data_IF_351789402180
#
_entry.id   IF_351789402180
#
_cell.length_a   1.000
_cell.length_b   1.000
_cell.length_c   1.000
_cell.angle_alpha   90.00
_cell.angle_beta   90.00
_cell.angle_gamma   90.00
#
_symmetry.space_group_name_H-M   'P 1'
#
loop_
_entity.id
_entity.type
_entity.pdbx_description
1 polymer ?
2 water ?
#
# COMPACT_ATOMS: atom_id res chain seq x y z
N UNK A 20 -15.76 -7.04 15.16
CA UNK A 20 -16.20 -6.89 13.78
C UNK A 20 -15.83 -5.58 13.18
N UNK A 21 -15.51 -4.62 14.05
CA UNK A 21 -15.15 -3.28 13.63
C UNK A 21 -13.80 -2.92 14.26
N UNK A 22 -13.24 -1.77 13.86
CA UNK A 22 -11.97 -1.25 14.33
C UNK A 22 -10.93 -2.36 14.30
N UNK A 23 -10.80 -3.05 13.13
CA UNK A 23 -9.80 -4.14 13.10
C UNK A 23 -8.89 -4.08 11.89
N UNK A 24 -8.97 -3.01 11.12
CA UNK A 24 -8.11 -2.86 9.95
C UNK A 24 -7.00 -1.85 10.20
N UNK A 25 -5.73 -2.24 9.99
CA UNK A 25 -4.63 -1.31 10.03
C UNK A 25 -4.25 -1.02 8.57
N UNK A 26 -4.28 0.25 8.16
CA UNK A 26 -4.07 0.63 6.76
C UNK A 26 -2.74 1.38 6.63
N UNK A 27 -1.86 0.85 5.78
CA UNK A 27 -0.54 1.45 5.54
C UNK A 27 -0.58 2.28 4.25
N UNK A 28 -0.18 3.57 4.36
CA UNK A 28 -0.22 4.51 3.25
C UNK A 28 1.07 5.29 3.12
N UNK A 29 1.37 5.76 1.90
CA UNK A 29 2.56 6.55 1.64
C UNK A 29 2.16 8.03 1.59
N UNK A 30 2.88 8.88 2.37
CA UNK A 30 2.52 10.29 2.50
C UNK A 30 3.18 11.24 1.52
N UNK A 31 4.04 10.73 0.60
CA UNK A 31 4.77 11.63 -0.29
C UNK A 31 4.62 11.22 -1.77
N UNK A 32 5.71 10.85 -2.48
CA UNK A 32 5.66 10.49 -3.89
C UNK A 32 5.67 9.00 -4.22
N UNK A 33 5.36 8.13 -3.28
CA UNK A 33 5.29 6.71 -3.61
C UNK A 33 6.55 5.89 -3.40
N UNK A 34 7.65 6.52 -2.96
CA UNK A 34 8.92 5.81 -2.79
C UNK A 34 9.37 5.69 -1.36
N UNK A 35 8.45 5.79 -0.40
CA UNK A 35 8.79 5.79 1.03
C UNK A 35 9.12 4.42 1.62
N UNK A 36 8.86 3.35 0.85
CA UNK A 36 9.14 2.00 1.33
C UNK A 36 8.05 1.46 2.23
N UNK A 37 6.78 1.65 1.84
CA UNK A 37 5.68 1.13 2.65
C UNK A 37 5.73 -0.40 2.81
N UNK A 38 6.32 -1.10 1.85
CA UNK A 38 6.46 -2.55 1.90
C UNK A 38 7.29 -3.03 3.09
N UNK A 39 8.30 -2.24 3.50
CA UNK A 39 9.09 -2.60 4.64
C UNK A 39 8.23 -2.57 5.90
N UNK A 40 7.46 -1.48 6.11
CA UNK A 40 6.67 -1.43 7.33
C UNK A 40 5.48 -2.42 7.28
N UNK A 41 4.97 -2.76 6.06
CA UNK A 41 3.89 -3.74 5.99
C UNK A 41 4.41 -5.09 6.45
N UNK A 42 5.59 -5.49 5.95
CA UNK A 42 6.15 -6.76 6.37
C UNK A 42 6.51 -6.78 7.86
N UNK A 43 7.09 -5.65 8.34
CA UNK A 43 7.43 -5.54 9.76
C UNK A 43 6.16 -5.66 10.65
N UNK A 44 5.08 -4.93 10.30
CA UNK A 44 3.85 -5.01 11.08
C UNK A 44 3.22 -6.39 11.01
N UNK A 45 3.31 -7.04 9.85
CA UNK A 45 2.74 -8.38 9.72
C UNK A 45 3.43 -9.40 10.65
N UNK A 46 4.75 -9.25 10.80
CA UNK A 46 5.48 -10.15 11.68
C UNK A 46 5.20 -9.84 13.15
N UNK A 47 5.10 -8.55 13.51
CA UNK A 47 4.83 -8.15 14.88
C UNK A 47 3.40 -8.43 15.33
N UNK A 48 2.39 -8.13 14.48
CA UNK A 48 1.00 -8.24 14.90
C UNK A 48 0.25 -9.51 14.48
N UNK A 49 0.77 -10.23 13.51
CA UNK A 49 0.21 -11.50 13.08
C UNK A 49 -1.21 -11.42 12.58
N UNK A 50 -1.46 -10.54 11.62
CA UNK A 50 -2.78 -10.41 11.02
C UNK A 50 -3.20 -11.74 10.37
N UNK A 51 -4.50 -12.07 10.41
CA UNK A 51 -4.95 -13.29 9.71
C UNK A 51 -5.32 -12.92 8.28
N UNK A 52 -5.67 -11.66 8.00
CA UNK A 52 -6.00 -11.29 6.64
C UNK A 52 -5.12 -10.13 6.20
N UNK A 53 -4.63 -10.22 4.94
CA UNK A 53 -3.88 -9.14 4.31
C UNK A 53 -4.57 -8.79 3.00
N UNK A 54 -4.70 -7.47 2.69
CA UNK A 54 -5.52 -7.07 1.56
C UNK A 54 -4.88 -5.87 0.87
N UNK A 55 -5.07 -5.76 -0.45
CA UNK A 55 -4.63 -4.61 -1.22
C UNK A 55 -5.45 -4.45 -2.46
N UNK A 56 -5.15 -3.42 -3.28
CA UNK A 56 -5.87 -3.17 -4.54
C UNK A 56 -4.91 -2.43 -5.45
N UNK A 57 -3.79 -3.09 -5.80
CA UNK A 57 -2.75 -2.41 -6.59
C UNK A 57 -3.07 -2.40 -8.09
N UNK A 58 -2.55 -1.37 -8.77
CA UNK A 58 -2.53 -1.32 -10.24
C UNK A 58 -1.08 -1.60 -10.61
N UNK A 59 -0.73 -1.80 -11.90
CA UNK A 59 0.67 -2.12 -12.23
C UNK A 59 1.65 -1.11 -11.65
N UNK A 60 2.69 -1.64 -11.03
CA UNK A 60 3.65 -0.79 -10.34
C UNK A 60 5.05 -1.40 -10.41
N UNK A 61 6.07 -0.67 -9.91
CA UNK A 61 7.45 -1.14 -9.92
C UNK A 61 7.78 -2.22 -8.87
N UNK A 62 6.86 -2.47 -7.94
CA UNK A 62 7.08 -3.49 -6.92
C UNK A 62 7.32 -2.92 -5.53
N UNK A 63 6.91 -3.69 -4.52
CA UNK A 63 7.04 -3.34 -3.10
C UNK A 63 7.87 -4.39 -2.44
N UNK A 64 8.95 -3.95 -1.78
CA UNK A 64 9.94 -4.83 -1.20
C UNK A 64 9.87 -4.95 0.31
N UNK A 65 10.07 -6.19 0.80
CA UNK A 65 10.24 -6.53 2.19
C UNK A 65 11.38 -7.54 2.28
N UNK A 66 12.30 -7.34 3.25
CA UNK A 66 13.40 -8.26 3.55
C UNK A 66 13.28 -8.57 5.06
N UNK A 67 13.17 -9.86 5.40
CA UNK A 67 13.02 -10.27 6.80
C UNK A 67 14.36 -10.28 7.56
N UNK A 68 14.33 -10.64 8.86
CA UNK A 68 15.52 -10.68 9.71
C UNK A 68 16.57 -11.68 9.21
N UNK A 69 16.14 -12.73 8.48
CA UNK A 69 17.05 -13.77 7.93
C UNK A 69 17.61 -13.43 6.54
N UNK A 70 17.10 -12.38 5.91
CA UNK A 70 17.57 -11.97 4.59
C UNK A 70 16.74 -12.41 3.40
N UNK A 71 15.56 -13.04 3.63
CA UNK A 71 14.70 -13.41 2.50
C UNK A 71 14.01 -12.15 2.00
N UNK A 72 13.95 -11.99 0.67
CA UNK A 72 13.40 -10.83 0.00
C UNK A 72 12.15 -11.15 -0.80
N UNK A 73 11.13 -10.30 -0.69
CA UNK A 73 9.91 -10.38 -1.47
C UNK A 73 9.79 -9.07 -2.22
N UNK A 74 9.63 -9.14 -3.56
CA UNK A 74 9.43 -7.99 -4.43
C UNK A 74 8.08 -8.26 -5.06
N UNK A 75 7.02 -7.60 -4.54
CA UNK A 75 5.67 -7.87 -4.98
C UNK A 75 5.05 -6.73 -5.75
N UNK A 76 4.43 -7.04 -6.89
CA UNK A 76 3.65 -6.07 -7.65
C UNK A 76 2.17 -6.35 -7.42
N UNK A 77 1.82 -7.61 -7.09
CA UNK A 77 0.43 -8.00 -6.95
C UNK A 77 0.10 -8.34 -5.52
N UNK A 78 0.79 -9.32 -4.94
CA UNK A 78 0.46 -9.76 -3.60
C UNK A 78 0.87 -8.74 -2.54
N UNK A 79 0.11 -8.68 -1.45
CA UNK A 79 0.52 -7.83 -0.32
C UNK A 79 1.84 -8.31 0.26
N UNK A 80 2.62 -7.37 0.82
CA UNK A 80 3.85 -7.76 1.50
C UNK A 80 3.56 -8.48 2.82
N UNK A 81 2.36 -8.26 3.36
CA UNK A 81 1.93 -8.85 4.62
C UNK A 81 1.74 -10.36 4.63
N UNK A 82 1.98 -11.04 3.50
CA UNK A 82 1.82 -12.51 3.48
C UNK A 82 2.81 -13.21 4.40
N UNK A 83 3.78 -12.45 4.94
CA UNK A 83 4.75 -12.96 5.90
C UNK A 83 4.16 -13.12 7.32
N UNK A 84 2.90 -12.72 7.52
CA UNK A 84 2.30 -12.85 8.84
C UNK A 84 2.32 -14.29 9.31
N UNK A 85 2.77 -14.56 10.54
CA UNK A 85 2.77 -15.96 11.01
C UNK A 85 1.37 -16.54 11.20
N UNK A 86 0.31 -15.71 11.23
CA UNK A 86 -1.05 -16.21 11.43
C UNK A 86 -1.88 -16.07 10.15
N UNK A 87 -1.21 -15.97 9.00
CA UNK A 87 -1.93 -15.78 7.73
C UNK A 87 -3.00 -16.82 7.43
N UNK A 88 -4.23 -16.36 7.08
CA UNK A 88 -5.34 -17.23 6.73
C UNK A 88 -5.95 -16.80 5.39
N UNK A 89 -5.98 -15.46 5.11
CA UNK A 89 -6.61 -14.97 3.88
C UNK A 89 -5.75 -13.89 3.24
N UNK A 90 -5.59 -13.96 1.89
CA UNK A 90 -4.89 -12.97 1.05
C UNK A 90 -5.94 -12.45 0.10
N UNK A 91 -6.27 -11.13 0.17
CA UNK A 91 -7.40 -10.62 -0.60
C UNK A 91 -6.97 -9.53 -1.60
N UNK A 92 -7.31 -9.70 -2.88
CA UNK A 92 -6.98 -8.68 -3.90
C UNK A 92 -8.29 -8.00 -4.32
N UNK A 93 -8.40 -6.72 -4.00
CA UNK A 93 -9.64 -5.97 -4.12
C UNK A 93 -10.11 -5.62 -5.51
N UNK A 94 -11.34 -5.11 -5.55
CA UNK A 94 -11.98 -4.76 -6.81
C UNK A 94 -11.20 -3.75 -7.60
N UNK A 95 -10.46 -2.88 -6.91
CA UNK A 95 -9.64 -1.87 -7.54
C UNK A 95 -8.37 -2.43 -8.14
N UNK A 96 -8.06 -3.71 -7.93
CA UNK A 96 -6.82 -4.25 -8.48
C UNK A 96 -6.84 -4.31 -10.01
N UNK A 97 -5.67 -4.08 -10.63
CA UNK A 97 -5.48 -4.24 -12.08
C UNK A 97 -4.18 -5.03 -12.13
N UNK A 98 -4.24 -6.29 -12.58
CA UNK A 98 -3.07 -7.14 -12.46
C UNK A 98 -2.87 -8.08 -13.62
N UNK A 99 -1.63 -8.51 -13.80
CA UNK A 99 -1.26 -9.49 -14.81
C UNK A 99 -1.41 -10.86 -14.16
N UNK A 100 -2.16 -11.80 -14.79
CA UNK A 100 -2.30 -13.14 -14.23
C UNK A 100 -0.93 -13.83 -14.18
N UNK A 101 -0.11 -13.65 -15.24
CA UNK A 101 1.22 -14.25 -15.25
C UNK A 101 2.03 -13.83 -14.02
N UNK A 102 2.00 -12.54 -13.67
CA UNK A 102 2.76 -12.07 -12.53
C UNK A 102 2.18 -12.60 -11.23
N UNK A 103 0.84 -12.66 -11.13
CA UNK A 103 0.26 -13.19 -9.90
C UNK A 103 0.68 -14.63 -9.67
N UNK A 104 0.65 -15.45 -10.75
CA UNK A 104 1.00 -16.85 -10.58
C UNK A 104 2.45 -17.03 -10.17
N UNK A 105 3.35 -16.17 -10.69
CA UNK A 105 4.78 -16.22 -10.34
C UNK A 105 4.97 -15.81 -8.87
N UNK A 106 4.26 -14.78 -8.41
CA UNK A 106 4.43 -14.38 -7.02
C UNK A 106 3.91 -15.45 -6.06
N UNK A 107 2.81 -16.14 -6.42
CA UNK A 107 2.27 -17.18 -5.55
C UNK A 107 3.29 -18.32 -5.50
N UNK A 108 3.87 -18.70 -6.67
CA UNK A 108 4.84 -19.80 -6.74
C UNK A 108 6.06 -19.53 -5.87
N UNK A 109 6.57 -18.29 -5.93
CA UNK A 109 7.74 -17.87 -5.15
C UNK A 109 7.53 -17.91 -3.64
N UNK A 110 6.26 -17.84 -3.19
CA UNK A 110 5.90 -17.91 -1.79
C UNK A 110 4.98 -19.09 -1.51
N UNK A 111 5.09 -20.18 -2.31
CA UNK A 111 4.21 -21.33 -2.13
C UNK A 111 4.26 -21.93 -0.72
N UNK A 112 5.41 -21.80 -0.02
CA UNK A 112 5.62 -22.29 1.35
C UNK A 112 4.71 -21.55 2.35
N UNK A 113 4.41 -20.27 2.08
CA UNK A 113 3.56 -19.45 2.94
C UNK A 113 2.11 -19.55 2.53
N UNK A 114 1.83 -20.00 1.30
CA UNK A 114 0.47 -19.95 0.76
C UNK A 114 -0.24 -21.29 0.52
N UNK A 115 0.48 -22.42 0.53
CA UNK A 115 -0.11 -23.74 0.22
C UNK A 115 -1.00 -24.36 1.31
N UNK A 116 -0.67 -24.17 2.60
CA UNK A 116 -1.41 -24.80 3.69
C UNK A 116 -2.33 -23.85 4.47
N UNK A 117 -3.66 -24.14 4.44
CA UNK A 117 -4.72 -23.41 5.16
C UNK A 117 -4.75 -21.89 4.91
N UNK A 118 -4.32 -21.46 3.70
CA UNK A 118 -4.36 -20.04 3.30
C UNK A 118 -5.27 -19.92 2.10
N UNK A 119 -6.27 -19.02 2.15
CA UNK A 119 -7.16 -18.82 1.03
C UNK A 119 -6.74 -17.52 0.33
N UNK A 120 -6.61 -17.57 -0.99
CA UNK A 120 -6.35 -16.37 -1.82
C UNK A 120 -7.67 -16.03 -2.48
N UNK A 121 -8.14 -14.79 -2.30
CA UNK A 121 -9.41 -14.37 -2.85
C UNK A 121 -9.22 -13.19 -3.78
N UNK A 122 -9.70 -13.32 -5.02
CA UNK A 122 -9.65 -12.23 -5.99
C UNK A 122 -11.08 -11.71 -6.15
N UNK A 123 -11.29 -10.42 -5.91
CA UNK A 123 -12.61 -9.85 -6.07
C UNK A 123 -13.10 -10.08 -7.48
N UNK A 124 -14.40 -10.39 -7.70
CA UNK A 124 -14.88 -10.66 -9.07
C UNK A 124 -14.72 -9.51 -10.03
N UNK A 125 -14.69 -8.28 -9.49
CA UNK A 125 -14.61 -7.15 -10.41
C UNK A 125 -13.22 -6.55 -10.50
N UNK A 126 -12.20 -7.27 -9.98
CA UNK A 126 -10.82 -6.89 -10.20
C UNK A 126 -10.54 -6.97 -11.74
N UNK A 127 -9.62 -6.14 -12.25
CA UNK A 127 -9.35 -6.07 -13.69
C UNK A 127 -8.15 -6.92 -14.05
N UNK A 128 -8.27 -7.72 -15.13
CA UNK A 128 -7.20 -8.54 -15.62
C UNK A 128 -6.51 -7.81 -16.78
N UNK A 129 -5.20 -7.60 -16.68
CA UNK A 129 -4.40 -6.99 -17.75
C UNK A 129 -4.28 -7.96 -18.92
N UNK A 130 -4.47 -7.45 -20.17
CA UNK A 130 -4.32 -8.26 -21.38
C UNK A 130 -2.82 -8.51 -21.56
N UNK A 131 -2.41 -9.80 -21.59
CA UNK A 131 -1.02 -10.27 -21.71
C UNK A 131 -0.30 -9.72 -22.93
N UNK A 151 -2.53 -2.17 -21.91
CA UNK A 151 -1.90 -1.61 -20.72
C UNK A 151 -2.87 -1.33 -19.59
N UNK A 152 -2.35 -0.76 -18.47
CA UNK A 152 -3.06 -0.42 -17.25
C UNK A 152 -4.25 0.51 -17.51
N UNK A 153 -4.03 1.61 -18.25
CA UNK A 153 -5.04 2.61 -18.58
C UNK A 153 -6.17 2.02 -19.42
N UNK A 154 -5.81 1.35 -20.54
CA UNK A 154 -6.79 0.74 -21.43
C UNK A 154 -7.68 -0.29 -20.72
N UNK A 155 -7.10 -1.10 -19.80
CA UNK A 155 -7.82 -2.12 -19.04
C UNK A 155 -8.81 -1.48 -18.05
N UNK A 156 -8.33 -0.48 -17.27
CA UNK A 156 -9.16 0.29 -16.34
C UNK A 156 -10.30 0.97 -17.12
N UNK A 157 -9.98 1.63 -18.27
CA UNK A 157 -10.99 2.23 -19.15
C UNK A 157 -11.98 1.18 -19.66
N UNK A 158 -11.48 0.00 -20.13
CA UNK A 158 -12.34 -1.09 -20.59
C UNK A 158 -13.33 -1.49 -19.48
N UNK A 159 -12.85 -1.60 -18.22
CA UNK A 159 -13.77 -1.97 -17.14
C UNK A 159 -14.84 -0.90 -16.98
N UNK A 160 -14.43 0.38 -17.01
CA UNK A 160 -15.36 1.50 -16.86
C UNK A 160 -16.35 1.62 -18.00
N UNK A 161 -16.03 1.13 -19.24
CA UNK A 161 -16.92 1.16 -20.40
C UNK A 161 -18.16 0.32 -20.19
N UNK A 162 -18.08 -0.74 -19.33
CA UNK A 162 -19.21 -1.62 -19.03
C UNK A 162 -19.93 -2.16 -20.28
N UNK A 163 -19.15 -2.70 -21.24
CA UNK A 163 -19.65 -3.26 -22.50
C UNK A 163 -20.29 -4.63 -22.18
N UNK A 164 -21.63 -4.79 -22.30
CA UNK A 164 -22.26 -6.05 -21.87
C UNK A 164 -21.82 -7.32 -22.59
N UNK A 165 -21.25 -7.19 -23.81
CA UNK A 165 -20.80 -8.37 -24.55
C UNK A 165 -19.32 -8.71 -24.28
N UNK A 166 -18.62 -7.86 -23.50
CA UNK A 166 -17.23 -8.10 -23.17
C UNK A 166 -17.09 -8.96 -21.90
N UNK A 167 -16.76 -10.25 -22.07
CA UNK A 167 -16.56 -11.19 -20.97
C UNK A 167 -15.05 -11.42 -20.78
N UNK A 168 -14.21 -10.43 -21.14
CA UNK A 168 -12.76 -10.60 -21.04
C UNK A 168 -12.02 -9.54 -20.20
N UNK A 169 -12.72 -8.76 -19.36
CA UNK A 169 -11.99 -7.73 -18.61
C UNK A 169 -11.97 -7.98 -17.09
N UNK A 170 -13.14 -8.28 -16.49
CA UNK A 170 -13.19 -8.47 -15.04
C UNK A 170 -12.89 -9.93 -14.67
N UNK A 171 -12.27 -10.13 -13.51
CA UNK A 171 -11.86 -11.47 -13.04
C UNK A 171 -12.99 -12.51 -13.03
N UNK A 172 -14.23 -12.11 -12.67
CA UNK A 172 -15.40 -12.99 -12.64
C UNK A 172 -15.58 -13.62 -14.03
N UNK A 173 -15.38 -12.82 -15.07
CA UNK A 173 -15.59 -13.30 -16.45
C UNK A 173 -14.39 -14.06 -17.01
N UNK A 174 -13.18 -13.56 -16.78
CA UNK A 174 -11.95 -14.23 -17.22
C UNK A 174 -11.84 -15.63 -16.56
N UNK A 175 -12.28 -15.73 -15.29
CA UNK A 175 -12.23 -17.00 -14.56
C UNK A 175 -13.06 -18.07 -15.23
N UNK A 176 -14.00 -17.69 -16.12
CA UNK A 176 -14.81 -18.73 -16.78
C UNK A 176 -14.06 -19.43 -17.89
N UNK A 177 -12.91 -18.92 -18.32
CA UNK A 177 -12.12 -19.59 -19.34
C UNK A 177 -10.63 -19.71 -18.97
N UNK A 178 -10.22 -19.06 -17.89
CA UNK A 178 -8.83 -19.14 -17.43
C UNK A 178 -8.82 -19.78 -16.04
N UNK A 179 -8.57 -21.08 -16.00
CA UNK A 179 -8.60 -21.79 -14.73
C UNK A 179 -7.55 -21.39 -13.74
N UNK A 180 -6.51 -20.69 -14.20
CA UNK A 180 -5.45 -20.23 -13.29
C UNK A 180 -6.03 -19.35 -12.19
N UNK A 181 -7.00 -18.50 -12.53
CA UNK A 181 -7.62 -17.64 -11.54
C UNK A 181 -9.00 -18.13 -11.09
N UNK A 182 -9.63 -19.06 -11.82
CA UNK A 182 -10.94 -19.55 -11.36
C UNK A 182 -10.88 -20.10 -9.92
N UNK A 183 -9.72 -20.66 -9.53
CA UNK A 183 -9.53 -21.22 -8.20
C UNK A 183 -9.50 -20.14 -7.11
N UNK A 184 -9.32 -18.85 -7.48
CA UNK A 184 -9.19 -17.79 -6.48
C UNK A 184 -10.31 -16.76 -6.56
N UNK A 185 -10.96 -16.61 -7.73
CA UNK A 185 -12.00 -15.62 -7.89
C UNK A 185 -13.23 -15.99 -7.06
N UNK A 186 -13.74 -15.03 -6.28
CA UNK A 186 -14.89 -15.26 -5.43
C UNK A 186 -16.07 -14.42 -5.89
N UNK A 187 -17.20 -14.54 -5.18
CA UNK A 187 -18.35 -13.70 -5.48
C UNK A 187 -18.29 -12.47 -4.57
N UNK A 188 -19.11 -11.48 -4.86
CA UNK A 188 -19.15 -10.30 -3.99
C UNK A 188 -19.58 -10.71 -2.60
N UNK A 189 -20.58 -11.60 -2.48
CA UNK A 189 -21.03 -12.06 -1.18
C UNK A 189 -19.90 -12.75 -0.39
N UNK A 190 -19.10 -13.57 -1.09
CA UNK A 190 -17.97 -14.26 -0.45
C UNK A 190 -16.89 -13.30 -0.03
N UNK A 191 -16.72 -12.19 -0.80
CA UNK A 191 -15.71 -11.18 -0.43
C UNK A 191 -16.15 -10.54 0.89
N UNK A 192 -17.42 -10.14 0.99
CA UNK A 192 -17.94 -9.53 2.19
C UNK A 192 -17.82 -10.46 3.38
N UNK A 193 -18.18 -11.74 3.18
CA UNK A 193 -18.11 -12.70 4.28
C UNK A 193 -16.68 -12.96 4.75
N UNK A 194 -15.71 -12.93 3.84
CA UNK A 194 -14.30 -13.09 4.23
C UNK A 194 -13.85 -11.91 5.09
N UNK A 195 -14.29 -10.68 4.74
CA UNK A 195 -13.95 -9.53 5.57
C UNK A 195 -14.61 -9.63 6.93
N UNK A 196 -15.90 -10.03 6.95
CA UNK A 196 -16.56 -10.22 8.25
C UNK A 196 -15.85 -11.28 9.06
N UNK A 197 -15.41 -12.40 8.44
CA UNK A 197 -14.78 -13.49 9.18
C UNK A 197 -13.38 -13.20 9.66
N UNK A 198 -12.76 -12.15 9.12
CA UNK A 198 -11.40 -11.78 9.51
C UNK A 198 -11.33 -11.19 10.91
N UNK A 199 -10.28 -11.56 11.66
CA UNK A 199 -10.13 -11.02 13.01
C UNK A 199 -9.33 -9.73 13.03
N UNK A 200 -8.15 -9.74 12.37
CA UNK A 200 -7.30 -8.57 12.30
C UNK A 200 -6.77 -8.46 10.88
N UNK A 201 -6.93 -7.26 10.26
CA UNK A 201 -6.57 -7.11 8.87
C UNK A 201 -5.52 -6.07 8.65
N UNK A 202 -4.56 -6.39 7.75
CA UNK A 202 -3.59 -5.41 7.31
C UNK A 202 -3.92 -5.04 5.87
N UNK A 203 -4.23 -3.74 5.64
CA UNK A 203 -4.56 -3.24 4.30
C UNK A 203 -3.39 -2.40 3.81
N UNK A 204 -2.95 -2.63 2.59
CA UNK A 204 -1.79 -1.93 2.05
C UNK A 204 -2.22 -1.06 0.89
N UNK A 205 -2.06 0.26 1.06
CA UNK A 205 -2.43 1.26 0.07
C UNK A 205 -1.47 1.28 -1.09
N UNK A 206 -1.82 2.05 -2.10
CA UNK A 206 -1.09 2.14 -3.35
C UNK A 206 -0.34 3.44 -3.49
N UNK A 207 0.71 3.44 -4.31
CA UNK A 207 1.44 4.63 -4.72
C UNK A 207 1.69 5.62 -3.57
N UNK A 208 1.30 6.88 -3.69
CA UNK A 208 1.56 7.84 -2.60
C UNK A 208 0.68 9.06 -2.71
N UNK A 209 0.47 9.76 -1.59
CA UNK A 209 -0.45 10.88 -1.55
C UNK A 209 -0.28 11.90 -2.68
N UNK A 210 0.96 12.40 -2.90
CA UNK A 210 1.09 13.44 -3.89
C UNK A 210 0.90 12.99 -5.33
N UNK A 211 0.80 11.69 -5.55
CA UNK A 211 0.56 11.15 -6.89
C UNK A 211 -0.93 11.05 -7.17
N UNK A 212 -1.78 11.44 -6.19
CA UNK A 212 -3.22 11.39 -6.36
C UNK A 212 -3.71 12.14 -7.58
N UNK A 213 -4.69 11.52 -8.25
CA UNK A 213 -5.36 12.09 -9.39
C UNK A 213 -5.86 13.51 -9.07
N UNK A 214 -6.35 13.74 -7.84
CA UNK A 214 -6.99 15.03 -7.54
C UNK A 214 -6.17 15.93 -6.64
N UNK A 215 -4.85 15.67 -6.57
CA UNK A 215 -3.94 16.61 -5.94
C UNK A 215 -3.44 17.57 -7.02
N UNK A 216 -2.67 18.57 -6.63
CA UNK A 216 -2.37 19.70 -7.50
C UNK A 216 -1.49 19.45 -8.73
N UNK A 217 -0.87 18.26 -8.84
CA UNK A 217 0.05 18.00 -9.96
C UNK A 217 -0.62 17.48 -11.22
N UNK A 218 -1.95 17.21 -11.16
CA UNK A 218 -2.70 16.78 -12.34
C UNK A 218 -2.28 17.60 -13.57
N UNK A 219 -1.99 16.99 -14.74
CA UNK A 219 -2.16 15.58 -15.11
C UNK A 219 -0.96 14.67 -14.84
N UNK A 220 0.03 15.16 -14.07
CA UNK A 220 1.26 14.40 -13.78
C UNK A 220 1.03 13.70 -12.46
N UNK A 221 0.21 12.65 -12.54
CA UNK A 221 -0.31 11.92 -11.40
C UNK A 221 -0.79 10.54 -11.85
N UNK A 222 -1.25 9.71 -10.89
CA UNK A 222 -1.83 8.40 -11.23
C UNK A 222 -3.33 8.59 -11.56
N UNK A 223 -4.03 7.49 -11.91
CA UNK A 223 -5.42 7.53 -12.33
C UNK A 223 -6.44 7.45 -11.20
N UNK A 224 -5.97 7.44 -9.92
CA UNK A 224 -6.88 7.37 -8.75
C UNK A 224 -6.32 8.24 -7.65
N UNK A 225 -7.14 8.55 -6.65
CA UNK A 225 -6.64 9.24 -5.48
C UNK A 225 -5.94 8.23 -4.59
N UNK A 226 -4.86 8.68 -3.93
CA UNK A 226 -4.07 7.81 -3.08
C UNK A 226 -4.30 8.25 -1.66
N UNK A 227 -5.55 8.07 -1.20
CA UNK A 227 -5.99 8.52 0.10
C UNK A 227 -6.67 7.39 0.82
N UNK A 228 -6.67 7.37 2.17
CA UNK A 228 -7.37 6.28 2.89
C UNK A 228 -8.79 6.04 2.45
N UNK A 229 -9.56 7.07 2.18
CA UNK A 229 -10.92 6.81 1.77
C UNK A 229 -10.97 6.06 0.45
N UNK A 230 -10.11 6.40 -0.51
CA UNK A 230 -10.17 5.70 -1.79
C UNK A 230 -9.63 4.30 -1.62
N UNK A 231 -8.65 4.09 -0.75
CA UNK A 231 -8.13 2.75 -0.60
C UNK A 231 -9.17 1.83 0.02
N UNK A 232 -9.88 2.30 1.05
CA UNK A 232 -10.91 1.46 1.63
C UNK A 232 -12.02 1.22 0.62
N UNK A 233 -12.30 2.21 -0.22
CA UNK A 233 -13.35 2.00 -1.21
C UNK A 233 -12.96 0.92 -2.18
N UNK A 234 -11.72 0.96 -2.64
CA UNK A 234 -11.23 0.02 -3.65
C UNK A 234 -10.99 -1.37 -3.12
N UNK A 235 -10.99 -1.55 -1.81
CA UNK A 235 -10.87 -2.86 -1.18
C UNK A 235 -12.23 -3.31 -0.61
N UNK A 236 -13.24 -2.44 -0.72
CA UNK A 236 -14.58 -2.82 -0.29
C UNK A 236 -14.70 -2.94 1.22
N UNK A 237 -13.84 -2.22 1.93
CA UNK A 237 -13.83 -2.25 3.39
C UNK A 237 -14.76 -1.22 3.99
N UNK A 238 -15.78 -1.61 4.77
CA UNK A 238 -16.63 -0.58 5.37
C UNK A 238 -15.86 0.35 6.28
N UNK A 239 -16.28 1.63 6.34
CA UNK A 239 -15.53 2.60 7.15
C UNK A 239 -15.43 2.22 8.63
N UNK A 240 -16.43 1.62 9.28
CA UNK A 240 -16.24 1.30 10.70
C UNK A 240 -15.20 0.25 10.98
N UNK A 241 -14.75 -0.46 9.95
CA UNK A 241 -13.68 -1.45 10.19
C UNK A 241 -12.30 -0.81 10.38
N UNK A 242 -12.11 0.46 10.00
CA UNK A 242 -10.78 1.06 10.13
C UNK A 242 -10.38 1.22 11.62
N UNK A 243 -9.20 0.66 11.99
CA UNK A 243 -8.70 0.80 13.36
C UNK A 243 -7.69 1.97 13.35
N UNK A 244 -6.70 1.90 12.46
CA UNK A 244 -5.68 2.93 12.41
C UNK A 244 -5.03 3.04 11.05
N UNK A 245 -4.42 4.23 10.80
CA UNK A 245 -3.72 4.48 9.58
C UNK A 245 -2.26 4.68 9.94
N UNK A 246 -1.35 3.94 9.28
CA UNK A 246 0.07 4.12 9.48
C UNK A 246 0.60 4.81 8.23
N UNK A 247 1.07 6.05 8.38
CA UNK A 247 1.60 6.78 7.23
C UNK A 247 3.10 6.60 7.12
N UNK A 248 3.57 6.43 5.89
CA UNK A 248 5.01 6.25 5.69
C UNK A 248 5.57 7.43 4.98
N UNK A 249 6.81 7.81 5.37
CA UNK A 249 7.48 8.96 4.79
C UNK A 249 8.96 8.65 4.61
N UNK A 250 9.67 9.42 3.76
CA UNK A 250 11.14 9.32 3.61
C UNK A 250 11.65 10.69 3.95
N UNK A 251 12.91 10.75 4.34
CA UNK A 251 13.54 12.02 4.62
C UNK A 251 13.68 12.86 3.34
N UNK A 252 14.12 12.22 2.24
CA UNK A 252 14.27 12.86 0.94
C UNK A 252 13.33 12.16 -0.04
N UNK A 253 12.12 12.71 -0.28
CA UNK A 253 11.17 12.03 -1.19
C UNK A 253 11.65 11.92 -2.62
N UNK A 254 11.25 10.85 -3.31
CA UNK A 254 11.68 10.58 -4.66
C UNK A 254 10.51 10.38 -5.61
N UNK A 255 10.59 11.05 -6.76
CA UNK A 255 9.65 10.87 -7.86
C UNK A 255 10.28 9.86 -8.82
N UNK A 256 9.52 8.85 -9.25
CA UNK A 256 9.99 7.83 -10.20
C UNK A 256 9.19 7.90 -11.52
N UNK A 260 8.41 13.89 -14.92
CA UNK A 260 7.37 13.04 -14.35
C UNK A 260 6.42 13.81 -13.42
N UNK A 261 6.59 15.13 -13.30
CA UNK A 261 5.75 15.98 -12.46
C UNK A 261 6.49 17.03 -11.65
N UNK A 262 5.74 18.04 -11.21
CA UNK A 262 6.26 19.13 -10.40
C UNK A 262 6.56 18.75 -8.96
N UNK A 263 6.97 19.72 -8.16
CA UNK A 263 7.28 19.52 -6.74
C UNK A 263 6.74 20.68 -5.94
N UNK A 264 6.89 20.64 -4.61
CA UNK A 264 6.35 21.68 -3.75
C UNK A 264 7.31 22.87 -3.67
N UNK A 265 6.78 24.08 -3.42
CA UNK A 265 7.66 25.29 -3.42
C UNK A 265 8.76 25.34 -2.38
N UNK A 266 8.64 24.54 -1.31
CA UNK A 266 9.63 24.52 -0.23
C UNK A 266 10.61 23.34 -0.31
N UNK A 267 10.75 22.75 -1.50
CA UNK A 267 11.66 21.65 -1.72
C UNK A 267 12.38 21.85 -3.06
N UNK A 268 13.54 21.22 -3.21
CA UNK A 268 14.34 21.32 -4.42
C UNK A 268 14.97 19.98 -4.74
N UNK A 269 15.30 19.75 -6.03
CA UNK A 269 15.96 18.53 -6.46
C UNK A 269 17.39 18.50 -5.92
N UNK A 270 17.79 17.34 -5.38
CA UNK A 270 19.14 17.12 -4.85
C UNK A 270 20.00 16.38 -5.86
N UNK A 288 13.81 6.73 -14.64
CA UNK A 288 14.23 8.09 -14.31
C UNK A 288 13.75 8.45 -12.89
N UNK A 289 14.69 8.84 -12.01
CA UNK A 289 14.40 9.19 -10.62
C UNK A 289 14.95 10.56 -10.22
N UNK A 290 14.11 11.35 -9.53
CA UNK A 290 14.50 12.67 -9.02
C UNK A 290 14.31 12.66 -7.50
N UNK A 291 15.39 12.95 -6.78
CA UNK A 291 15.41 13.00 -5.32
C UNK A 291 15.22 14.44 -4.89
N UNK A 292 14.32 14.67 -3.92
CA UNK A 292 14.03 16.03 -3.46
C UNK A 292 14.37 16.18 -2.00
N UNK A 293 14.54 17.44 -1.55
CA UNK A 293 14.71 17.70 -0.12
C UNK A 293 13.30 17.52 0.52
N UNK A 294 13.25 17.42 1.83
CA UNK A 294 12.02 17.26 2.59
C UNK A 294 11.15 18.49 2.39
N UNK A 295 9.84 18.27 2.17
CA UNK A 295 8.88 19.34 2.04
C UNK A 295 7.91 19.31 3.21
N UNK A 296 7.91 20.39 3.97
CA UNK A 296 6.99 20.58 5.09
C UNK A 296 5.58 20.76 4.54
N UNK A 297 5.43 21.52 3.45
CA UNK A 297 4.11 21.76 2.85
C UNK A 297 3.52 20.44 2.38
N UNK A 298 4.35 19.58 1.78
CA UNK A 298 3.88 18.28 1.30
C UNK A 298 3.31 17.50 2.46
N UNK A 299 4.01 17.51 3.58
CA UNK A 299 3.62 16.77 4.76
C UNK A 299 2.36 17.35 5.37
N UNK A 300 2.22 18.68 5.37
CA UNK A 300 0.99 19.28 5.89
C UNK A 300 -0.19 18.85 5.07
N UNK A 301 -0.06 18.87 3.73
CA UNK A 301 -1.15 18.46 2.87
C UNK A 301 -1.50 17.00 3.08
N UNK A 302 -0.46 16.15 3.16
CA UNK A 302 -0.70 14.72 3.38
C UNK A 302 -1.34 14.47 4.73
N UNK A 303 -0.90 15.17 5.77
CA UNK A 303 -1.50 15.02 7.11
C UNK A 303 -2.96 15.40 7.14
N UNK A 304 -3.32 16.53 6.49
CA UNK A 304 -4.70 16.94 6.50
C UNK A 304 -5.58 15.90 5.87
N UNK A 305 -5.20 15.38 4.68
CA UNK A 305 -6.10 14.44 4.05
C UNK A 305 -6.01 13.06 4.60
N UNK A 306 -4.81 12.58 4.82
CA UNK A 306 -4.59 11.19 5.20
C UNK A 306 -4.77 10.93 6.66
N UNK A 307 -4.56 11.96 7.51
CA UNK A 307 -4.78 11.83 8.95
C UNK A 307 -4.22 10.55 9.51
N UNK A 308 -2.93 10.29 9.35
CA UNK A 308 -2.40 9.06 9.93
C UNK A 308 -2.44 9.08 11.46
N UNK A 309 -2.43 7.88 12.07
CA UNK A 309 -2.41 7.82 13.53
C UNK A 309 -0.99 7.67 14.02
N UNK A 310 -0.16 7.03 13.20
CA UNK A 310 1.26 6.75 13.51
C UNK A 310 2.04 6.97 12.24
N UNK A 311 3.32 7.33 12.34
CA UNK A 311 4.16 7.51 11.15
C UNK A 311 5.42 6.67 11.23
N UNK A 312 5.79 6.10 10.10
CA UNK A 312 7.09 5.43 9.93
C UNK A 312 7.92 6.35 9.03
N UNK A 313 9.08 6.81 9.51
CA UNK A 313 9.98 7.64 8.73
C UNK A 313 11.16 6.79 8.32
N UNK A 314 11.26 6.52 7.01
CA UNK A 314 12.25 5.62 6.44
C UNK A 314 13.37 6.37 5.76
N UNK A 315 14.47 5.61 5.50
CA UNK A 315 15.69 6.08 4.84
C UNK A 315 16.39 7.16 5.67
N UNK A 316 16.28 7.06 7.01
CA UNK A 316 16.95 7.98 7.94
C UNK A 316 18.46 7.74 7.86
N UNK A 317 18.88 6.55 7.41
CA UNK A 317 20.30 6.20 7.34
C UNK A 317 21.13 7.09 6.41
N UNK A 318 20.47 7.80 5.48
CA UNK A 318 21.16 8.66 4.52
C UNK A 318 21.39 10.09 5.00
N UNK A 319 20.95 10.41 6.24
CA UNK A 319 21.08 11.76 6.80
C UNK A 319 21.87 11.78 8.11
N UNK A 320 22.44 12.91 8.47
CA UNK A 320 23.09 13.07 9.76
C UNK A 320 22.06 12.98 10.91
N UNK A 321 22.48 12.76 12.19
CA UNK A 321 21.52 12.74 13.31
C UNK A 321 20.66 14.00 13.33
N UNK A 322 21.27 15.20 13.14
CA UNK A 322 20.53 16.46 13.10
C UNK A 322 19.51 16.44 11.98
N UNK A 323 19.91 15.95 10.81
CA UNK A 323 19.09 15.86 9.61
C UNK A 323 17.81 15.08 9.80
N UNK A 324 17.91 13.81 10.22
CA UNK A 324 16.69 12.99 10.40
C UNK A 324 15.92 13.36 11.68
N UNK A 325 16.56 13.84 12.74
CA UNK A 325 15.82 14.25 13.94
C UNK A 325 15.03 15.52 13.67
N UNK A 326 15.58 16.47 12.86
CA UNK A 326 14.86 17.70 12.51
C UNK A 326 13.63 17.33 11.68
N UNK A 327 13.72 16.33 10.81
CA UNK A 327 12.58 15.92 10.00
C UNK A 327 11.52 15.28 10.88
N UNK A 328 11.92 14.47 11.88
CA UNK A 328 10.95 13.90 12.83
C UNK A 328 10.14 15.07 13.47
N UNK A 329 10.82 16.11 13.94
CA UNK A 329 10.10 17.22 14.57
C UNK A 329 9.23 17.98 13.58
N UNK A 330 9.68 18.17 12.33
CA UNK A 330 8.89 18.85 11.28
C UNK A 330 7.64 18.07 10.97
N UNK A 331 7.73 16.72 10.93
CA UNK A 331 6.56 15.91 10.63
C UNK A 331 5.51 16.10 11.70
N UNK A 332 5.93 16.20 12.96
CA UNK A 332 4.98 16.37 14.07
C UNK A 332 4.41 17.77 14.11
N UNK A 333 5.18 18.80 13.71
CA UNK A 333 4.64 20.16 13.64
C UNK A 333 3.61 20.17 12.51
N UNK A 334 3.91 19.48 11.37
CA UNK A 334 2.99 19.47 10.22
C UNK A 334 1.68 18.83 10.64
N UNK A 335 1.77 17.70 11.37
CA UNK A 335 0.58 17.03 11.85
C UNK A 335 -0.25 17.94 12.75
N UNK A 336 0.36 18.52 13.77
CA UNK A 336 -0.39 19.37 14.68
C UNK A 336 -1.05 20.54 13.91
N UNK A 337 -0.34 21.10 12.91
CA UNK A 337 -0.86 22.24 12.16
C UNK A 337 -2.10 21.90 11.38
N UNK A 338 -2.33 20.57 11.14
CA UNK A 338 -3.48 20.12 10.37
C UNK A 338 -4.41 19.17 11.14
N UNK A 339 -4.50 19.39 12.44
CA UNK A 339 -5.47 18.72 13.31
C UNK A 339 -5.27 17.22 13.41
N UNK A 340 -4.03 16.79 13.21
CA UNK A 340 -3.66 15.39 13.21
C UNK A 340 -2.75 15.11 14.43
N UNK A 341 -3.08 14.12 15.27
CA UNK A 341 -2.26 13.83 16.44
C UNK A 341 -1.17 12.78 16.19
N UNK A 342 -0.85 12.50 14.91
CA UNK A 342 0.21 11.54 14.57
C UNK A 342 1.54 11.86 15.23
N UNK A 343 2.24 10.80 15.67
CA UNK A 343 3.62 10.90 16.13
C UNK A 343 4.44 9.92 15.30
N UNK A 344 5.71 10.22 15.17
CA UNK A 344 6.62 9.32 14.44
C UNK A 344 6.96 8.22 15.44
N UNK A 345 6.50 7.00 15.16
CA UNK A 345 6.66 5.85 16.05
C UNK A 345 7.81 4.97 15.63
N UNK A 346 8.00 4.83 14.30
CA UNK A 346 9.01 3.95 13.74
C UNK A 346 10.00 4.72 12.91
N UNK A 347 11.27 4.28 12.94
CA UNK A 347 12.30 4.90 12.14
C UNK A 347 12.99 3.80 11.34
N UNK A 348 13.20 4.03 10.06
CA UNK A 348 13.86 3.08 9.17
C UNK A 348 15.28 3.49 8.86
N UNK A 349 16.22 2.60 9.18
CA UNK A 349 17.65 2.86 8.97
C UNK A 349 18.29 1.85 8.01
N UNK A 350 17.48 1.20 7.19
CA UNK A 350 17.98 0.20 6.26
C UNK A 350 16.81 -0.53 5.62
N UNK A 351 17.08 -1.44 4.66
CA UNK A 351 15.97 -2.09 3.95
C UNK A 351 15.38 -3.35 4.58
N UNK A 352 15.87 -3.77 5.75
CA UNK A 352 15.38 -5.00 6.34
C UNK A 352 14.61 -4.81 7.63
N UNK A 353 13.93 -5.90 8.07
CA UNK A 353 13.22 -5.96 9.33
C UNK A 353 14.12 -5.50 10.48
N UNK A 354 15.41 -5.88 10.45
CA UNK A 354 16.34 -5.52 11.53
C UNK A 354 16.67 -4.04 11.59
N UNK A 355 16.32 -3.27 10.56
CA UNK A 355 16.65 -1.86 10.48
C UNK A 355 15.51 -0.93 10.87
N UNK A 356 14.39 -1.50 11.34
CA UNK A 356 13.26 -0.69 11.79
C UNK A 356 13.39 -0.54 13.30
N UNK A 357 13.45 0.71 13.79
CA UNK A 357 13.64 1.02 15.20
C UNK A 357 12.47 1.79 15.74
N UNK A 358 12.25 1.72 17.06
CA UNK A 358 11.23 2.50 17.71
C UNK A 358 11.82 3.88 17.95
N UNK A 359 11.10 4.94 17.55
CA UNK A 359 11.58 6.30 17.70
C UNK A 359 11.94 6.59 19.15
N UNK A 360 11.08 6.09 20.10
CA UNK A 360 11.24 6.25 21.56
C UNK A 360 12.53 5.60 22.09
N UNK A 361 13.15 4.70 21.30
CA UNK A 361 14.40 4.00 21.65
C UNK A 361 15.68 4.65 21.10
N UNK A 362 15.57 5.58 20.12
CA UNK A 362 16.77 6.19 19.53
C UNK A 362 16.83 7.73 19.65
N UNK A 363 15.75 8.40 20.11
CA UNK A 363 15.76 9.86 20.32
C UNK A 363 14.80 10.30 21.46
#
# INVERSE_FOLDING_TARGET
MGSSHHHHHHSSGLVPRGSHMENVDLVIDLQFGSTGKGLIAGYLAEKNGYDTVINANMPNAGHTYINAEGRKWMHKVLPNGIVSPNLKRVMLGAGSVFSINRLMEEIEMSKDLLHDKVAILIHPMATVLDEEAHKKAEVGIATSIGSTGQGSMAAMVEKLQRDPTNNTIVARDVAQYDGRIAQYVCTVEEWDMALMASERILAEGAQGFSLSLNQEFYPYCTSRDCTPARFLADMGIPLPMLNKVIGTARCHPIRVGGTSGGHYPDQEELTWEQLGQVPELTTVTKKVRRVFSFSFIQMQKAMWTCQPDEVFLNFCNYLSPMGWQDIVHQIEVAAQSRYCDAEVKYLGFGPTFNDVELREDVM
#
